data_IF_381638590124
#
_entry.id   IF_381638590124
#
_cell.length_a   1.000
_cell.length_b   1.000
_cell.length_c   1.000
_cell.angle_alpha   90.00
_cell.angle_beta   90.00
_cell.angle_gamma   90.00
#
_symmetry.space_group_name_H-M   'P 1'
#
loop_
_entity.id
_entity.type
_entity.pdbx_description
1 polymer ?
#
# COMPACT_ATOMS: atom_id res chain seq x y z
N UNK A 1 8.56 18.67 -15.85
CA UNK A 1 10.00 17.42 -15.70
C UNK A 1 10.60 17.37 -15.01
N UNK A 2 10.30 17.76 -13.34
CA UNK A 2 11.18 18.15 -12.62
C UNK A 2 11.05 16.55 -11.61
N UNK A 3 9.37 15.58 -11.82
CA UNK A 3 9.55 14.52 -10.97
C UNK A 3 9.60 12.92 -11.97
N UNK A 4 10.39 12.96 -13.08
CA UNK A 4 10.25 12.07 -14.43
C UNK A 4 10.55 10.73 -13.61
N UNK A 5 12.01 11.23 -12.48
CA UNK A 5 12.37 9.94 -12.13
C UNK A 5 12.44 9.62 -10.70
N UNK A 6 11.83 10.53 -10.07
CA UNK A 6 11.72 10.25 -8.44
C UNK A 6 11.05 9.11 -7.12
N UNK A 7 11.48 8.24 -7.14
CA UNK A 7 13.26 8.50 -7.05
C UNK A 7 12.86 6.58 -6.25
N UNK A 8 13.39 5.65 -7.27
CA UNK A 8 13.70 4.19 -6.57
C UNK A 8 12.88 3.15 -6.44
N UNK A 9 11.36 3.55 -6.25
CA UNK A 9 9.82 1.85 -6.92
C UNK A 9 10.00 1.47 -7.86
N UNK A 10 10.90 1.81 -8.77
CA UNK A 10 10.47 1.36 -9.97
C UNK A 10 11.84 0.45 -10.68
N UNK A 11 13.29 0.60 -10.04
CA UNK A 11 13.97 -0.03 -10.27
C UNK A 11 13.87 -1.62 -10.20
N UNK A 12 13.58 -1.92 -9.42
CA UNK A 12 13.72 -3.73 -8.95
C UNK A 12 12.16 -4.71 -9.89
N UNK A 13 11.04 -3.80 -10.30
CA UNK A 13 10.01 -3.91 -10.94
C UNK A 13 10.59 -3.80 -12.67
N UNK A 14 11.12 -2.66 -13.22
CA UNK A 14 11.44 -2.53 -14.76
C UNK A 14 12.92 -3.57 -14.86
N UNK A 15 13.70 -4.25 -13.95
CA UNK A 15 14.59 -5.25 -13.72
C UNK A 15 13.89 -6.38 -14.13
N UNK A 16 13.12 -6.69 -13.26
CA UNK A 16 12.22 -7.84 -13.05
C UNK A 16 11.37 -8.42 -14.46
N UNK A 17 11.05 -7.14 -14.82
CA UNK A 17 10.20 -6.78 -16.71
C UNK A 17 11.56 -7.30 -17.31
N UNK A 18 12.75 -6.57 -17.66
CA UNK A 18 13.54 -6.66 -18.27
C UNK A 18 14.16 -8.15 -18.72
N UNK A 19 14.66 -8.72 -17.14
CA UNK A 19 14.69 -9.86 -16.78
C UNK A 19 13.51 -10.99 -17.54
N UNK A 20 12.88 -10.96 -17.00
CA UNK A 20 11.70 -11.47 -17.99
C UNK A 20 11.44 -11.88 -19.32
N UNK A 21 11.48 -10.55 -20.12
CA UNK A 21 11.81 -10.57 -21.65
C UNK A 21 12.59 -10.88 -21.92
N UNK A 22 14.06 -11.18 -21.36
CA UNK A 22 15.45 -11.36 -21.72
C UNK A 22 15.31 -12.93 -21.38
N UNK A 23 14.99 -13.45 -20.51
CA UNK A 23 14.68 -15.05 -20.76
C UNK A 23 14.02 -15.26 -21.87
N UNK A 24 11.95 -15.44 -22.04
CA UNK A 24 11.61 -15.67 -22.98
C UNK A 24 12.32 -15.06 -24.57
N UNK A 25 12.67 -14.40 -24.70
CA UNK A 25 13.63 -14.15 -25.89
C UNK A 25 15.09 -14.80 -26.34
N UNK A 26 15.34 -15.40 -25.43
CA UNK A 26 16.64 -16.66 -25.25
C UNK A 26 15.99 -17.96 -25.51
N UNK A 27 15.11 -18.46 -24.49
CA UNK A 27 13.86 -19.43 -24.67
C UNK A 27 13.59 -19.74 -26.00
N UNK A 28 12.96 -18.40 -26.33
CA UNK A 28 12.34 -18.59 -27.85
C UNK A 28 13.44 -18.70 -29.13
N UNK A 29 14.32 -18.06 -28.77
CA UNK A 29 15.87 -18.68 -29.80
C UNK A 29 16.28 -19.99 -29.61
N UNK A 30 15.96 -20.46 -28.78
CA UNK A 30 16.96 -21.82 -28.14
C UNK A 30 16.37 -23.14 -28.29
N UNK A 31 14.83 -22.39 -28.04
CA UNK A 31 13.71 -23.93 -28.84
C UNK A 31 13.51 -23.87 -30.35
N UNK A 32 13.48 -22.39 -30.99
CA UNK A 32 13.62 -22.63 -32.39
C UNK A 32 14.69 -23.06 -33.20
N UNK A 33 16.01 -23.05 -32.66
CA UNK A 33 17.24 -23.95 -32.85
C UNK A 33 17.35 -25.18 -32.83
N UNK A 34 16.95 -25.23 -31.33
CA UNK A 34 16.99 -26.98 -30.81
C UNK A 34 15.73 -27.82 -31.79
N UNK A 35 14.30 -27.39 -32.08
CA UNK A 35 13.41 -28.04 -32.35
C UNK A 35 12.71 -26.74 -33.64
N UNK A 36 13.40 -26.62 -34.69
CA UNK A 36 12.75 -25.86 -35.98
C UNK A 36 11.61 -26.80 -36.70
N UNK A 37 11.10 -27.56 -36.37
CA UNK A 37 10.53 -27.99 -36.34
C UNK A 37 8.95 -28.43 -35.75
N UNK A 38 9.11 -28.13 -34.31
CA UNK A 38 8.11 -27.74 -33.36
C UNK A 38 7.97 -26.33 -32.97
N UNK A 39 8.82 -25.38 -33.53
CA UNK A 39 9.17 -24.15 -33.13
C UNK A 39 9.77 -23.25 -34.86
N UNK A 40 8.78 -23.30 -35.58
CA UNK A 40 9.38 -22.99 -37.18
C UNK A 40 9.19 -21.56 -37.22
N UNK A 41 9.04 -20.72 -36.46
CA UNK A 41 9.36 -19.47 -36.28
C UNK A 41 9.49 -19.13 -34.88
N UNK A 42 10.63 -17.41 -34.42
CA UNK A 42 10.08 -17.30 -33.59
C UNK A 42 9.28 -16.90 -32.80
N UNK A 43 8.74 -16.40 -33.42
CA UNK A 43 7.24 -16.18 -32.95
C UNK A 43 6.51 -17.27 -32.32
N UNK A 44 6.50 -18.70 -32.49
CA UNK A 44 6.01 -19.91 -32.12
C UNK A 44 6.72 -19.80 -31.16
N UNK A 45 8.32 -19.67 -30.65
CA UNK A 45 8.77 -19.86 -29.39
C UNK A 45 8.54 -19.24 -28.54
N UNK A 46 8.36 -17.78 -29.14
CA UNK A 46 7.74 -16.63 -27.89
C UNK A 46 6.58 -17.01 -26.99
N UNK A 47 5.55 -17.41 -28.15
CA UNK A 47 4.58 -17.59 -27.69
C UNK A 47 4.14 -18.82 -26.52
N UNK A 48 5.10 -19.91 -27.03
CA UNK A 48 5.62 -20.95 -25.78
C UNK A 48 5.91 -20.37 -25.02
N UNK A 49 7.00 -19.49 -25.11
CA UNK A 49 7.52 -19.28 -23.52
C UNK A 49 6.80 -18.22 -22.92
N UNK A 50 5.87 -17.27 -23.79
CA UNK A 50 4.78 -16.52 -22.81
C UNK A 50 4.26 -17.22 -21.96
N UNK A 51 3.26 -18.45 -22.50
CA UNK A 51 2.15 -19.05 -22.11
C UNK A 51 2.73 -19.86 -21.10
N UNK A 52 4.08 -21.23 -20.79
CA UNK A 52 4.89 -20.97 -19.87
C UNK A 52 5.32 -20.22 -18.84
N UNK A 53 5.48 -19.13 -18.96
CA UNK A 53 6.65 -18.49 -17.87
C UNK A 53 5.13 -18.21 -17.02
N UNK A 54 3.85 -17.47 -17.95
CA UNK A 54 2.89 -17.39 -17.25
C UNK A 54 2.19 -18.48 -16.53
N UNK A 55 2.62 -19.41 -16.81
CA UNK A 55 1.77 -20.95 -16.30
C UNK A 55 0.47 -20.89 -16.61
N UNK A 56 0.20 -20.53 -17.61
CA UNK A 56 -0.80 -20.96 -18.60
C UNK A 56 -1.14 -21.94 -19.54
N UNK A 57 -0.24 -22.62 -20.06
CA UNK A 57 0.37 -23.33 -20.86
C UNK A 57 -1.02 -24.22 -21.55
N UNK A 58 -1.26 -23.62 -22.67
CA UNK A 58 -2.12 -23.83 -23.64
C UNK A 58 -1.79 -25.57 -24.08
N UNK A 59 -0.66 -25.87 -24.46
CA UNK A 59 0.01 -26.96 -25.17
C UNK A 59 -0.53 -27.57 -26.50
N UNK A 60 -0.78 -26.27 -27.16
CA UNK A 60 -1.02 -26.24 -28.67
C UNK A 60 0.18 -26.45 -29.90
N UNK A 61 1.65 -25.83 -28.43
CA UNK A 61 2.57 -26.07 -29.21
C UNK A 61 3.71 -26.26 -27.92
N UNK A 62 4.57 -27.51 -28.40
CA UNK A 62 5.36 -27.65 -27.01
C UNK A 62 6.58 -28.64 -27.47
N UNK A 63 7.61 -28.73 -26.44
CA UNK A 63 8.95 -29.47 -27.06
C UNK A 63 9.22 -30.81 -26.85
N UNK A 64 9.09 -31.77 -27.80
CA UNK A 64 9.37 -33.17 -28.20
C UNK A 64 10.62 -33.32 -28.25
N UNK A 65 11.55 -32.90 -28.20
CA UNK A 65 12.76 -33.28 -27.72
C UNK A 65 13.20 -33.16 -26.25
N UNK A 66 14.91 -34.38 -25.72
CA UNK A 66 14.48 -33.78 -24.41
C UNK A 66 15.41 -32.74 -24.12
N UNK A 67 16.27 -32.13 -25.62
CA UNK A 67 16.88 -30.83 -24.70
C UNK A 67 15.64 -29.92 -25.10
N UNK A 68 15.06 -29.60 -26.09
CA UNK A 68 13.73 -28.98 -25.45
C UNK A 68 13.29 -28.74 -24.30
N UNK A 69 12.81 -29.77 -23.74
CA UNK A 69 12.55 -30.19 -22.56
C UNK A 69 13.34 -29.86 -21.64
N UNK A 70 14.45 -29.72 -21.38
CA UNK A 70 15.42 -29.15 -20.39
C UNK A 70 15.20 -28.38 -20.37
N UNK A 71 15.31 -27.50 -21.80
CA UNK A 71 14.81 -25.72 -21.85
C UNK A 71 13.33 -25.09 -21.47
N UNK A 72 12.57 -25.79 -21.41
CA UNK A 72 11.73 -25.47 -20.74
C UNK A 72 11.24 -25.72 -19.06
N UNK A 73 12.25 -26.93 -18.99
CA UNK A 73 12.23 -27.01 -17.24
C UNK A 73 12.80 -25.85 -16.63
N UNK A 74 14.31 -25.38 -17.02
CA UNK A 74 14.50 -24.25 -16.46
C UNK A 74 14.10 -22.72 -16.80
N UNK A 75 12.97 -22.67 -17.97
CA UNK A 75 12.00 -21.48 -18.29
C UNK A 75 10.62 -21.66 -16.93
N UNK A 76 10.61 -22.67 -16.70
CA UNK A 76 9.48 -23.08 -15.59
C UNK A 76 9.64 -22.37 -14.00
N UNK A 77 11.18 -23.13 -13.72
CA UNK A 77 11.63 -22.52 -12.80
C UNK A 77 11.76 -21.37 -12.51
N UNK A 78 12.71 -20.58 -13.78
CA UNK A 78 12.55 -18.99 -13.52
C UNK A 78 11.08 -18.31 -13.63
N UNK A 79 10.21 -18.98 -14.00
CA UNK A 79 9.00 -18.01 -14.32
C UNK A 79 8.20 -18.11 -12.55
N UNK A 80 8.14 -19.23 -11.70
CA UNK A 80 8.57 -19.54 -10.34
C UNK A 80 8.96 -18.55 -9.56
N UNK A 81 10.23 -18.60 -10.31
CA UNK A 81 10.95 -17.77 -9.28
C UNK A 81 10.68 -15.80 -9.54
N UNK A 82 10.33 -15.56 -10.63
CA UNK A 82 9.39 -14.29 -11.50
C UNK A 82 8.35 -14.02 -10.27
N UNK A 83 7.40 -14.80 -10.43
CA UNK A 83 6.39 -14.90 -9.31
C UNK A 83 6.45 -14.19 -7.83
N UNK A 84 7.47 -14.88 -7.35
CA UNK A 84 7.92 -15.14 -6.15
C UNK A 84 8.20 -13.65 -6.02
N UNK A 85 9.54 -12.77 -6.68
CA UNK A 85 9.87 -11.54 -6.73
C UNK A 85 8.32 -10.38 -6.98
N UNK A 86 7.56 -10.80 -8.07
CA UNK A 86 6.42 -10.17 -8.32
C UNK A 86 5.70 -9.71 -6.69
N UNK A 87 5.34 -10.70 -6.21
CA UNK A 87 4.93 -10.73 -5.03
C UNK A 87 5.55 -10.00 -3.57
N UNK A 88 6.91 -10.50 -3.78
CA UNK A 88 7.46 -9.31 -2.90
C UNK A 88 7.60 -7.91 -2.98
N UNK A 89 7.62 -7.47 -4.65
CA UNK A 89 7.65 -6.12 -4.87
C UNK A 89 6.22 -5.45 -4.32
N UNK A 90 4.97 -6.09 -4.20
CA UNK A 90 3.45 -5.70 -4.09
C UNK A 90 3.81 -5.70 -3.10
N UNK A 91 4.43 -6.63 -1.93
CA UNK A 91 4.43 -6.90 -0.46
C UNK A 91 4.98 -5.66 -0.14
N UNK A 92 6.02 -4.85 -1.05
CA UNK A 92 6.75 -3.39 -0.42
C UNK A 92 5.68 -2.61 -0.68
N UNK A 93 5.20 -2.73 -2.09
CA UNK A 93 4.34 -1.36 -2.16
C UNK A 93 3.50 -1.12 -0.82
N UNK A 94 2.64 -2.60 -0.86
CA UNK A 94 1.53 -2.31 0.77
C UNK A 94 2.48 -1.78 1.62
N UNK A 95 3.30 -2.11 1.97
CA UNK A 95 3.73 -2.00 3.65
C UNK A 95 4.31 -0.71 3.61
N UNK A 96 4.45 0.32 2.83
CA UNK A 96 4.93 1.36 2.13
C UNK A 96 3.76 2.12 2.13
N UNK A 97 2.58 1.83 2.08
CA UNK A 97 1.21 2.10 1.53
C UNK A 97 0.39 2.29 3.13
N UNK A 98 0.63 1.13 4.35
CA UNK A 98 0.59 1.17 5.10
C UNK A 98 1.01 2.14 6.26
N UNK A 99 2.01 2.09 5.85
CA UNK A 99 3.33 2.83 7.51
C UNK A 99 2.95 4.55 7.10
N UNK A 100 2.44 4.70 5.55
CA UNK A 100 2.27 6.46 5.42
C UNK A 100 0.58 6.55 5.56
N UNK A 101 -0.12 5.66 6.02
CA UNK A 101 -1.56 5.66 6.56
C UNK A 101 -1.43 5.93 8.07
N UNK A 102 -0.96 5.23 8.02
CA UNK A 102 -0.55 4.99 10.23
C UNK A 102 0.26 6.24 10.84
N UNK A 103 0.74 7.24 10.24
CA UNK A 103 1.33 8.19 10.69
C UNK A 103 0.19 9.88 10.69
N UNK A 104 -0.26 9.58 9.70
CA UNK A 104 -1.69 10.77 9.70
C UNK A 104 -2.43 10.32 11.17
N UNK A 105 -2.83 9.06 11.12
CA UNK A 105 -3.86 9.05 12.10
C UNK A 105 -2.84 9.21 14.28
N UNK A 106 -1.62 9.75 13.63
CA UNK A 106 -1.49 9.91 15.32
C UNK A 106 -1.50 11.11 15.64
N UNK A 107 -0.84 12.08 14.35
CA UNK A 107 -0.66 13.42 14.84
C UNK A 107 -2.20 14.26 15.19
N UNK A 108 -3.17 14.20 13.93
CA UNK A 108 -4.01 14.57 14.01
C UNK A 108 -5.00 14.13 15.49
N UNK A 109 -5.06 12.74 16.04
CA UNK A 109 -5.52 12.50 17.01
C UNK A 109 -5.58 13.00 18.23
N UNK A 110 -3.68 13.28 17.99
CA UNK A 110 -3.11 13.56 19.33
C UNK A 110 -3.48 15.77 19.63
N UNK A 111 -3.89 16.21 18.29
CA UNK A 111 -3.75 17.76 18.08
C UNK A 111 -5.56 17.80 18.37
N UNK A 112 -6.04 16.79 18.16
CA UNK A 112 -7.68 16.73 18.08
C UNK A 112 -8.21 16.51 19.56
N UNK A 113 -7.16 15.70 20.28
CA UNK A 113 -7.06 15.19 21.74
C UNK A 113 -6.71 16.97 22.18
N UNK A 114 -5.52 17.22 22.43
CA UNK A 114 -5.20 18.43 23.08
C UNK A 114 -5.91 19.95 22.62
N UNK A 115 -6.69 19.87 21.92
CA UNK A 115 -7.87 20.66 21.27
C UNK A 115 -9.07 20.79 22.09
N UNK A 116 -9.47 19.43 22.25
CA UNK A 116 -10.63 19.03 23.35
C UNK A 116 -10.21 19.35 24.59
N UNK A 117 -8.99 18.88 25.16
CA UNK A 117 -8.42 18.57 26.50
C UNK A 117 -9.04 20.29 26.68
N UNK A 118 -8.09 21.30 25.71
CA UNK A 118 -8.22 23.23 26.11
C UNK A 118 -9.43 23.38 26.59
N UNK A 119 -10.31 22.86 25.34
CA UNK A 119 -11.48 23.60 25.50
C UNK A 119 -12.85 23.17 26.71
N UNK A 120 -12.08 21.49 27.38
CA UNK A 120 -12.70 21.10 28.38
C UNK A 120 -11.96 22.09 29.56
N UNK A 121 -10.89 22.77 29.56
CA UNK A 121 -10.30 23.10 30.61
C UNK A 121 -10.91 24.88 31.32
N UNK A 122 -11.30 25.47 29.68
CA UNK A 122 -11.79 26.16 29.21
C UNK A 122 -13.20 26.23 29.83
N UNK A 123 -14.33 25.77 29.98
CA UNK A 123 -15.60 25.27 30.07
C UNK A 123 -15.68 25.08 31.69
N UNK A 124 -14.65 24.62 32.08
CA UNK A 124 -14.53 24.12 33.54
C UNK A 124 -14.22 25.56 34.32
N UNK A 125 -13.39 26.05 33.60
CA UNK A 125 -13.24 27.54 34.54
C UNK A 125 -14.27 28.66 34.27
N UNK A 126 -15.05 28.64 33.72
CA UNK A 126 -16.64 29.42 33.04
C UNK A 126 -17.53 29.01 34.22
N UNK A 127 -17.35 27.53 33.99
CA UNK A 127 -18.60 26.58 34.72
C UNK A 127 -18.43 27.30 36.19
N UNK A 128 -17.09 27.03 37.04
CA UNK A 128 -16.84 27.44 38.28
C UNK A 128 -16.92 29.02 38.52
N UNK A 129 -16.48 30.04 37.65
CA UNK A 129 -17.17 31.18 37.64
C UNK A 129 -18.75 31.54 37.47
N UNK A 130 -19.88 30.76 36.88
CA UNK A 130 -20.48 30.95 37.13
C UNK A 130 -21.00 30.14 38.33
N UNK A 131 -20.81 29.43 38.66
CA UNK A 131 -20.99 28.87 40.02
C UNK A 131 -20.95 29.74 41.09
N UNK A 132 -19.65 30.39 41.47
CA UNK A 132 -19.58 31.53 42.18
C UNK A 132 -20.22 32.82 42.40
N UNK A 133 -20.64 33.02 41.29
CA UNK A 133 -21.46 34.35 40.84
C UNK A 133 -22.75 33.71 41.27
N UNK A 134 -23.29 32.58 41.18
CA UNK A 134 -24.72 32.24 41.36
C UNK A 134 -24.33 32.19 42.69
N UNK A 135 -23.78 31.72 43.84
CA UNK A 135 -23.29 31.78 45.34
C UNK A 135 -23.81 33.11 45.64
N UNK A 136 -22.78 33.75 45.31
CA UNK A 136 -22.44 35.29 45.82
C UNK A 136 -24.25 35.88 45.63
N UNK A 137 -24.77 35.69 44.73
CA UNK A 137 -26.02 36.09 44.29
C UNK A 137 -27.60 35.40 45.46
N UNK A 138 -26.92 34.37 45.84
CA UNK A 138 -27.84 33.38 46.47
C UNK A 138 -27.77 34.16 48.05
N UNK A 139 -26.31 34.16 48.27
CA UNK A 139 -26.26 34.91 49.53
C UNK A 139 -26.58 36.16 49.94
N UNK A 140 -26.21 36.76 48.70
CA UNK A 140 -26.62 38.97 48.42
C UNK A 140 -28.67 39.26 48.51
N UNK A 141 -29.18 37.56 47.95
CA UNK A 141 -30.66 37.40 47.74
C UNK A 141 -31.03 37.43 49.18
N UNK A 142 -30.07 36.34 49.90
CA UNK A 142 -30.76 36.20 51.33
C UNK A 142 -30.67 36.79 52.51
N UNK A 143 -29.55 37.76 52.12
CA UNK A 143 -29.55 38.98 53.02
C UNK A 143 -30.14 39.77 52.91
N UNK A 144 -30.69 40.74 51.72
CA UNK A 144 -31.72 41.30 51.59
C UNK A 144 -33.08 40.74 51.61
N UNK A 145 -33.28 39.57 51.81
CA UNK A 145 -34.42 38.78 52.56
C UNK A 145 -34.75 39.08 54.12
N UNK A 146 -33.53 39.02 54.26
CA UNK A 146 -33.59 39.20 56.49
C UNK A 146 -33.94 40.60 56.44
N UNK A 147 -33.38 41.51 55.74
CA UNK A 147 -33.72 43.14 56.38
C UNK A 147 -35.65 42.93 56.13
N UNK A 148 -35.93 43.61 57.37
CA UNK A 148 -37.69 43.65 57.68
C UNK A 148 -37.92 44.67 57.03
N UNK A 149 -39.09 44.32 56.21
CA UNK A 149 -39.97 45.10 55.89
C UNK A 149 -40.08 46.54 56.00
N UNK A 150 -39.79 47.38 55.03
CA UNK A 150 -39.32 48.99 55.58
C UNK A 150 -40.66 49.08 55.93
N UNK A 151 -40.97 49.55 57.26
CA UNK A 151 -42.63 50.58 57.29
C UNK A 151 -43.00 51.82 56.74
N UNK A 152 -43.29 51.66 55.69
CA UNK A 152 -44.01 53.05 55.08
C UNK A 152 -45.67 52.95 55.30
#
# INVERSE_FOLDING_TARGET
MTKIVKQLGHHPVVVTGLFATFLVTVASMLLCFVEPTAFPTFWDGTWYSITTITTIGYGDIVPHTAAGRVISVFLILSGISLAGVLIGLVSEMVREWVLKSNHVSMRDLSEGLEENKRLLTELLAERKLQNELLRKLLTERDEKRREPPTSD
#
